data_IF_835529102504
#
_entry.id   IF_835529102504
#
_cell.length_a   1.000
_cell.length_b   1.000
_cell.length_c   1.000
_cell.angle_alpha   90.00
_cell.angle_beta   90.00
_cell.angle_gamma   90.00
#
_symmetry.space_group_name_H-M   'P 1'
#
loop_
_entity.id
_entity.type
_entity.pdbx_description
1 polymer ?
#
# COMPACT_ATOMS: atom_id res chain seq x y z
N UNK A 1 52.59 -23.60 -18.27
CA UNK A 1 51.54 -22.48 -18.37
C UNK A 1 50.25 -22.75 -18.70
N UNK A 2 49.76 -21.14 -18.15
CA UNK A 2 48.08 -21.97 -17.25
C UNK A 2 47.19 -22.11 -17.51
N UNK A 3 46.52 -22.98 -17.25
CA UNK A 3 44.95 -22.79 -17.60
C UNK A 3 44.40 -22.09 -16.45
N UNK A 4 44.38 -21.27 -17.26
CA UNK A 4 43.16 -19.99 -16.71
C UNK A 4 41.29 -20.35 -16.92
N UNK A 5 40.62 -21.24 -16.09
CA UNK A 5 39.02 -21.26 -15.78
C UNK A 5 39.04 -19.86 -15.12
N UNK A 6 38.59 -19.34 -15.85
CA UNK A 6 37.43 -18.01 -16.13
C UNK A 6 36.30 -18.60 -15.13
N UNK A 7 36.18 -18.49 -13.65
CA UNK A 7 34.98 -18.81 -13.49
C UNK A 7 33.96 -17.40 -13.66
N UNK A 8 32.97 -17.55 -14.35
CA UNK A 8 31.76 -16.40 -13.96
C UNK A 8 31.36 -16.48 -13.36
N UNK A 9 31.11 -16.27 -11.98
CA UNK A 9 29.98 -16.17 -11.08
C UNK A 9 29.06 -15.48 -11.97
N UNK A 10 28.20 -16.11 -12.01
CA UNK A 10 26.60 -15.23 -12.37
C UNK A 10 25.99 -14.76 -10.97
N UNK A 11 25.89 -13.52 -11.12
CA UNK A 11 25.20 -12.39 -10.32
C UNK A 11 23.98 -13.04 -10.03
N UNK A 12 23.10 -13.27 -8.82
CA UNK A 12 21.98 -13.76 -8.57
C UNK A 12 21.87 -12.80 -8.54
N UNK A 13 20.58 -11.91 -9.81
CA UNK A 13 20.17 -10.78 -9.70
C UNK A 13 18.96 -11.36 -8.65
N UNK A 14 18.85 -11.16 -7.33
CA UNK A 14 18.36 -10.83 -6.00
C UNK A 14 16.28 -10.74 -6.73
N UNK A 15 15.38 -11.64 -7.05
CA UNK A 15 14.58 -10.87 -7.20
C UNK A 15 14.27 -9.87 -6.24
N UNK A 16 13.51 -8.79 -7.29
CA UNK A 16 13.34 -7.64 -6.25
C UNK A 16 12.11 -8.36 -5.51
N UNK A 17 12.79 -7.72 -4.10
CA UNK A 17 11.73 -8.41 -2.97
C UNK A 17 10.78 -7.42 -3.16
N UNK A 18 9.47 -7.37 -3.42
CA UNK A 18 8.44 -6.68 -3.21
C UNK A 18 7.06 -6.78 -2.64
N UNK A 19 6.92 -6.67 -1.51
CA UNK A 19 5.89 -6.91 -0.91
C UNK A 19 4.25 -6.21 -1.66
N UNK A 20 3.75 -7.09 -1.81
CA UNK A 20 2.57 -6.38 -3.02
C UNK A 20 1.07 -6.54 -2.57
N UNK A 21 0.82 -5.64 -2.55
CA UNK A 21 -0.67 -5.41 -1.84
C UNK A 21 -1.48 -5.18 -2.59
N UNK A 22 -3.13 -5.01 -2.62
CA UNK A 22 -4.39 -4.89 -3.13
C UNK A 22 -5.27 -4.67 -2.70
N UNK A 23 -5.82 -3.67 -3.05
CA UNK A 23 -7.32 -3.38 -1.89
C UNK A 23 -8.10 -3.18 -2.45
N UNK A 24 -9.45 -4.19 -2.19
CA UNK A 24 -10.36 -4.63 -2.62
C UNK A 24 -11.57 -4.26 -1.80
N UNK A 25 -12.64 -3.81 -2.32
CA UNK A 25 -14.11 -3.65 -1.52
C UNK A 25 -14.64 -5.04 -0.91
N UNK A 26 -15.17 -4.81 0.38
CA UNK A 26 -15.52 -5.75 1.14
C UNK A 26 -15.74 -6.98 0.55
N UNK A 27 -16.73 -7.18 -0.35
CA UNK A 27 -17.57 -8.24 -1.01
C UNK A 27 -16.22 -8.87 -1.78
N UNK A 28 -15.21 -8.66 -1.85
CA UNK A 28 -14.00 -8.81 -2.58
C UNK A 28 -14.15 -9.03 -4.19
N UNK A 29 -15.02 -8.38 -4.50
CA UNK A 29 -15.67 -8.34 -5.88
C UNK A 29 -15.17 -7.08 -7.45
N UNK A 30 -14.82 -6.23 -6.29
CA UNK A 30 -14.21 -5.54 -7.16
C UNK A 30 -12.57 -4.87 -6.50
N UNK A 31 -11.58 -4.69 -7.33
CA UNK A 31 -10.35 -4.35 -7.10
C UNK A 31 -10.00 -2.49 -6.82
N UNK A 32 -9.77 -1.87 -6.46
CA UNK A 32 -9.50 -1.08 -5.91
C UNK A 32 -8.61 0.27 -5.82
N UNK A 33 -7.65 -1.03 -5.34
CA UNK A 33 -6.40 -0.09 -5.69
C UNK A 33 -5.17 -1.37 -6.01
N UNK A 34 -3.80 -1.01 -6.23
CA UNK A 34 -2.64 -2.03 -5.92
C UNK A 34 -1.55 -1.58 -5.75
N UNK A 35 -0.54 -1.96 -5.22
CA UNK A 35 0.47 -1.40 -4.72
C UNK A 35 1.73 -2.47 -4.41
N UNK A 36 2.70 -1.78 -4.79
CA UNK A 36 3.74 -2.75 -4.28
C UNK A 36 5.00 -1.97 -4.00
N UNK A 37 5.79 -2.49 -2.89
CA UNK A 37 6.87 -2.30 -2.24
C UNK A 37 7.95 -2.53 -3.30
N UNK A 38 8.86 -0.87 -3.24
CA UNK A 38 10.30 -0.84 -3.81
C UNK A 38 11.37 -0.36 -3.08
N UNK A 39 12.49 -0.65 -2.92
CA UNK A 39 13.52 0.72 -2.02
C UNK A 39 12.83 0.89 -0.73
N UNK A 40 11.88 0.13 -0.12
CA UNK A 40 11.71 0.25 1.48
C UNK A 40 10.09 1.60 0.99
N UNK A 41 9.44 1.27 -0.20
CA UNK A 41 8.31 2.26 -0.30
C UNK A 41 7.46 1.51 -0.40
N UNK A 42 6.22 1.43 -0.16
CA UNK A 42 5.11 1.19 -0.40
C UNK A 42 4.33 1.92 -1.34
N UNK A 43 4.41 1.70 -3.36
CA UNK A 43 3.67 2.40 -3.83
C UNK A 43 2.36 2.09 -4.47
N UNK A 44 0.95 2.47 -2.97
CA UNK A 44 0.21 2.33 -3.38
C UNK A 44 -1.14 2.94 -4.91
N UNK A 45 -1.75 2.75 -5.62
CA UNK A 45 -2.33 3.16 -6.72
C UNK A 45 -3.83 2.65 -5.69
N UNK A 46 -4.85 3.62 -5.99
CA UNK A 46 -5.98 3.41 -5.47
C UNK A 46 -7.43 4.51 -6.11
N UNK A 47 -8.29 4.05 -6.33
CA UNK A 47 -9.11 4.84 -6.95
C UNK A 47 -9.96 6.10 -5.98
N UNK A 48 -9.86 7.11 -6.56
CA UNK A 48 -9.89 8.58 -5.80
C UNK A 48 -11.42 8.44 -5.04
N UNK A 49 -12.73 8.15 -5.85
CA UNK A 49 -13.94 8.07 -5.92
C UNK A 49 -14.59 7.39 -4.94
N UNK A 50 -13.76 5.98 -3.86
CA UNK A 50 -14.50 5.21 -3.17
C UNK A 50 -14.58 5.43 -2.05
N UNK A 51 -15.69 5.37 -0.99
CA UNK A 51 -15.93 5.46 0.10
C UNK A 51 -16.62 4.29 0.70
N UNK A 52 -15.64 3.20 1.56
CA UNK A 52 -16.56 2.29 2.01
C UNK A 52 -15.73 1.23 3.00
N UNK A 53 -16.39 0.37 3.31
CA UNK A 53 -15.33 -1.12 3.96
C UNK A 53 -14.73 -1.37 2.82
N UNK A 54 -13.48 -2.09 3.15
CA UNK A 54 -12.13 -2.37 2.05
C UNK A 54 -11.50 -3.42 2.79
N UNK A 55 -10.96 -4.96 2.25
CA UNK A 55 -9.79 -5.73 2.35
C UNK A 55 -8.83 -5.28 1.39
N UNK A 56 -7.94 -5.36 2.55
CA UNK A 56 -6.13 -5.23 2.00
C UNK A 56 -5.70 -6.39 1.99
N UNK A 57 -4.97 -7.03 0.85
CA UNK A 57 -4.60 -8.19 0.43
C UNK A 57 -3.30 -8.40 0.59
N UNK A 58 -2.46 -8.60 1.62
CA UNK A 58 -0.79 -8.52 1.47
C UNK A 58 -0.39 -9.95 1.19
N UNK A 59 0.64 -9.96 -0.19
CA UNK A 59 1.02 -11.03 -1.02
C UNK A 59 2.86 -10.63 -0.63
N UNK A 60 3.43 -11.42 -0.19
CA UNK A 60 4.98 -11.82 0.52
C UNK A 60 5.17 -12.88 0.09
N UNK A 61 6.31 -13.10 -0.93
CA UNK A 61 7.29 -13.98 -2.04
C UNK A 61 7.97 -14.80 -0.38
N UNK A 62 8.08 -16.16 -1.17
CA UNK A 62 8.73 -17.08 -0.28
C UNK A 62 10.36 -16.67 0.28
N UNK A 63 10.84 -15.76 -0.52
CA UNK A 63 11.75 -15.24 -0.07
C UNK A 63 11.65 -14.57 1.18
N UNK A 64 10.92 -13.86 0.81
CA UNK A 64 10.59 -12.36 2.19
C UNK A 64 9.65 -13.47 3.90
N UNK A 65 8.81 -14.20 3.24
CA UNK A 65 8.66 -15.42 4.37
C UNK A 65 9.57 -15.80 5.05
N UNK A 66 10.25 -16.55 4.50
CA UNK A 66 11.94 -17.44 5.05
C UNK A 66 12.97 -15.97 4.95
N UNK A 67 13.35 -15.13 4.71
CA UNK A 67 13.88 -14.00 5.84
C UNK A 67 13.50 -13.45 6.83
N UNK A 68 12.11 -13.54 6.73
CA UNK A 68 11.20 -13.17 8.14
C UNK A 68 11.55 -11.54 8.20
N UNK A 69 10.85 -10.67 6.83
CA UNK A 69 11.44 -9.64 6.73
C UNK A 69 10.13 -8.87 7.40
N UNK A 70 8.69 -9.22 6.88
CA UNK A 70 7.65 -8.86 7.40
C UNK A 70 7.14 -9.55 8.74
N UNK A 71 7.71 -10.01 9.79
CA UNK A 71 7.44 -10.36 10.86
C UNK A 71 5.65 -10.14 11.44
N UNK A 72 4.69 -11.21 11.61
CA UNK A 72 3.41 -10.60 12.16
C UNK A 72 2.90 -10.32 10.80
N UNK A 73 3.15 -10.00 9.66
CA UNK A 73 2.16 -9.24 8.57
C UNK A 73 1.32 -10.60 8.40
N UNK A 74 0.30 -10.39 7.87
CA UNK A 74 -1.06 -10.90 7.39
C UNK A 74 -0.90 -11.15 6.14
N UNK A 75 -1.93 -12.13 5.72
CA UNK A 75 -2.26 -11.93 4.13
C UNK A 75 -3.74 -11.06 3.91
N UNK A 76 -3.97 -11.42 5.01
CA UNK A 76 -5.35 -10.29 4.93
C UNK A 76 -5.73 -8.88 6.03
N UNK A 77 -6.33 -8.06 5.75
CA UNK A 77 -6.56 -6.83 6.78
C UNK A 77 -7.54 -6.45 6.29
N UNK A 78 -8.94 -6.19 7.22
CA UNK A 78 -10.32 -5.39 6.90
C UNK A 78 -9.70 -3.76 7.36
N UNK A 79 -10.34 -3.18 6.51
CA UNK A 79 -10.18 -1.53 6.64
C UNK A 79 -11.46 -1.03 6.52
N UNK A 80 -11.35 0.68 6.26
CA UNK A 80 -11.98 1.59 5.22
C UNK A 80 -10.92 2.34 4.64
N UNK A 81 -11.78 2.69 3.58
CA UNK A 81 -11.17 3.79 2.40
C UNK A 81 -11.97 4.73 2.55
N UNK A 82 -11.64 6.43 2.87
CA UNK A 82 -12.42 7.29 2.89
C UNK A 82 -11.50 8.22 2.37
N UNK A 83 -12.28 9.53 1.06
CA UNK A 83 -11.40 10.28 0.43
C UNK A 83 -9.71 10.13 -0.09
N UNK A 84 -9.59 8.91 -0.38
CA UNK A 84 -8.19 8.58 -0.46
C UNK A 84 -7.27 8.04 0.80
N UNK A 85 -7.41 7.85 2.06
CA UNK A 85 -7.16 7.50 2.86
C UNK A 85 -7.27 6.26 3.52
N UNK A 86 -6.65 5.15 3.93
CA UNK A 86 -6.81 4.11 4.06
C UNK A 86 -6.35 3.97 5.55
N UNK A 87 -7.48 2.85 5.97
CA UNK A 87 -7.15 2.86 7.47
C UNK A 87 -7.72 1.52 7.88
N UNK A 88 -6.94 0.77 8.74
CA UNK A 88 -6.58 -0.59 9.25
C UNK A 88 -7.93 -0.65 10.56
N UNK A 89 -8.55 -1.89 10.61
CA UNK A 89 -9.89 -2.17 11.81
C UNK A 89 -9.02 -2.86 12.79
N UNK A 90 -8.92 -2.43 14.22
CA UNK A 90 -8.15 -3.26 15.18
C UNK A 90 -7.91 -4.41 15.45
N UNK A 91 -8.88 -5.06 14.77
CA UNK A 91 -8.57 -6.38 15.11
C UNK A 91 -7.54 -6.87 14.21
N UNK A 92 -7.37 -6.29 12.85
CA UNK A 92 -6.49 -6.56 11.59
C UNK A 92 -5.45 -6.19 12.22
N UNK A 93 -5.13 -4.62 12.59
CA UNK A 93 -4.07 -4.15 12.99
C UNK A 93 -2.90 -4.58 14.05
N UNK A 94 -3.93 -5.14 14.96
CA UNK A 94 -3.25 -5.38 16.69
C UNK A 94 -2.68 -7.05 16.05
N UNK A 95 -3.07 -7.58 15.21
CA UNK A 95 -2.24 -9.24 14.42
C UNK A 95 -1.05 -8.75 13.68
N UNK A 96 -0.69 -7.92 13.30
CA UNK A 96 0.21 -7.49 12.72
C UNK A 96 1.45 -7.10 13.50
N UNK A 97 1.08 -6.60 14.48
CA UNK A 97 2.09 -5.68 15.39
C UNK A 97 2.37 -6.76 16.43
N UNK A 98 3.54 -7.27 16.37
CA UNK A 98 4.15 -7.85 17.94
C UNK A 98 4.93 -6.25 18.65
N UNK A 99 4.78 -5.49 17.91
CA UNK A 99 4.85 -3.88 18.24
C UNK A 99 3.47 -3.70 19.15
N UNK A 100 2.56 -4.32 19.40
CA UNK A 100 1.12 -3.95 19.94
C UNK A 100 1.24 -2.33 20.83
N UNK A 101 0.93 -1.45 20.44
CA UNK A 101 0.76 -0.31 21.36
C UNK A 101 -0.25 -0.02 22.12
N UNK A 102 0.44 -0.22 23.60
CA UNK A 102 -1.27 -0.70 24.42
C UNK A 102 -2.25 0.43 24.65
N UNK A 103 -3.52 0.16 23.83
CA UNK A 103 -4.54 1.41 24.09
C UNK A 103 -5.20 1.92 23.26
N UNK A 104 -4.74 1.90 22.22
CA UNK A 104 -4.88 2.16 21.18
C UNK A 104 -6.49 2.07 20.66
N UNK A 105 -7.82 2.26 20.95
CA UNK A 105 -8.92 2.08 20.81
C UNK A 105 -9.01 2.32 19.19
N UNK A 106 -8.25 3.24 18.29
CA UNK A 106 -8.60 4.24 17.58
C UNK A 106 -8.19 3.38 15.67
N UNK A 107 -9.12 3.20 14.66
CA UNK A 107 -8.40 2.95 13.23
C UNK A 107 -6.59 3.12 13.52
N UNK A 108 -6.00 2.11 12.61
CA UNK A 108 -5.15 2.76 12.31
C UNK A 108 -4.57 2.97 10.71
N UNK A 109 -4.06 4.14 10.76
CA UNK A 109 -3.97 4.38 9.19
C UNK A 109 -3.06 3.60 8.65
N UNK A 110 -2.86 3.36 7.45
CA UNK A 110 -1.77 2.33 6.39
C UNK A 110 -0.33 2.94 6.57
N UNK A 111 -0.25 4.02 6.51
CA UNK A 111 1.19 4.84 6.72
C UNK A 111 1.82 4.70 8.05
N UNK A 112 0.62 4.51 9.28
CA UNK A 112 1.39 4.21 10.42
C UNK A 112 1.69 2.26 10.64
N UNK A 113 0.51 2.25 10.57
CA UNK A 113 1.01 0.39 9.99
C UNK A 113 2.19 0.47 9.63
N UNK A 114 2.54 0.78 7.98
CA UNK A 114 3.86 0.28 7.39
C UNK A 114 5.08 0.91 8.29
N UNK A 115 5.17 2.34 9.04
CA UNK A 115 6.41 2.59 9.63
C UNK A 115 6.14 1.13 10.66
N UNK A 116 5.72 0.68 11.29
CA UNK A 116 6.19 -0.49 12.23
C UNK A 116 6.58 -1.81 11.41
N UNK A 117 6.98 -1.77 10.09
CA UNK A 117 7.82 -2.57 8.80
C UNK A 117 8.91 -1.57 8.89
N UNK A 118 9.06 -0.76 8.55
CA UNK A 118 10.36 0.64 8.40
C UNK A 118 9.93 0.75 6.67
N UNK A 119 8.59 0.71 6.51
CA UNK A 119 8.20 1.11 5.18
C UNK A 119 7.25 2.37 5.33
N UNK A 120 7.75 3.71 4.37
CA UNK A 120 6.76 4.68 3.91
C UNK A 120 5.96 4.38 2.66
N UNK A 121 4.86 5.06 2.84
CA UNK A 121 3.93 4.68 1.74
C UNK A 121 4.12 6.04 1.06
N UNK A 122 3.83 5.48 -0.09
CA UNK A 122 3.51 6.30 -1.45
C UNK A 122 2.18 6.52 -2.10
N UNK A 123 1.00 7.05 -1.68
CA UNK A 123 -0.40 6.92 -2.46
C UNK A 123 -0.39 7.74 -3.62
N UNK A 124 -0.65 6.75 -4.74
CA UNK A 124 -1.31 7.78 -5.64
C UNK A 124 -2.74 7.48 -6.06
N UNK A 125 -3.30 8.50 -5.99
CA UNK A 125 -4.85 8.23 -6.52
C UNK A 125 -4.71 9.11 -8.03
N UNK A 126 -4.78 8.58 -9.03
CA UNK A 126 -5.20 8.99 -10.28
C UNK A 126 -6.10 9.91 -10.00
N UNK A 127 -5.92 11.32 -10.62
CA UNK A 127 -7.38 11.99 -10.70
C UNK A 127 -7.84 11.96 -11.92
N UNK A 128 -8.82 10.38 -12.22
CA UNK A 128 -9.72 10.11 -13.39
C UNK A 128 -10.27 10.93 -13.75
N UNK A 129 -9.36 12.16 -14.54
CA UNK A 129 -10.03 13.09 -15.59
C UNK A 129 -10.44 12.68 -16.83
N UNK A 130 -12.14 11.88 -16.45
CA UNK A 130 -12.61 11.65 -17.69
C UNK A 130 -12.61 12.34 -18.36
N UNK A 131 -12.40 12.65 -19.80
CA UNK A 131 -12.38 13.66 -20.73
C UNK A 131 -13.89 13.22 -20.75
N UNK A 132 -14.92 14.85 -20.63
CA UNK A 132 -15.88 15.34 -21.05
C UNK A 132 -16.95 15.47 -19.51
N UNK A 133 -16.39 15.03 -18.17
CA UNK A 133 -17.01 15.46 -17.09
C UNK A 133 -16.29 17.29 -16.73
N UNK A 134 -17.59 18.13 -17.15
CA UNK A 134 -16.99 19.51 -16.68
C UNK A 134 -16.66 19.35 -15.05
N UNK A 135 -15.71 19.58 -15.00
CA UNK A 135 -15.63 19.76 -13.55
C UNK A 135 -16.41 21.23 -13.38
N UNK A 136 -17.10 21.02 -12.13
CA UNK A 136 -17.90 22.26 -11.79
C UNK A 136 -17.15 22.98 -10.68
N UNK A 137 -16.22 23.89 -11.74
CA UNK A 137 -15.20 24.87 -11.20
C UNK A 137 -16.21 25.74 -10.11
N UNK A 138 -16.17 25.61 -9.09
CA UNK A 138 -16.73 25.88 -7.77
C UNK A 138 -15.94 27.78 -7.83
N UNK A 139 -16.67 28.22 -8.80
CA UNK A 139 -16.11 29.86 -9.07
C UNK A 139 -17.02 30.55 -7.90
N UNK A 140 -16.09 30.91 -6.79
CA UNK A 140 -16.15 30.65 -5.82
C UNK A 140 -15.26 32.53 -5.36
N UNK A 141 -15.21 33.55 -6.10
CA UNK A 141 -14.51 34.83 -5.55
C UNK A 141 -14.92 36.26 -6.83
N UNK A 142 -15.84 36.85 -6.05
CA UNK A 142 -15.29 38.47 -5.95
C UNK A 142 -14.61 38.94 -7.15
N UNK A 143 -15.67 40.06 -7.65
CA UNK A 143 -14.98 41.42 -7.31
C UNK A 143 -14.17 41.99 -8.40
N UNK A 144 -14.16 42.57 -9.84
CA UNK A 144 -13.17 43.65 -9.96
C UNK A 144 -14.30 44.90 -11.30
N UNK A 145 -14.18 46.11 -10.51
CA UNK A 145 -14.92 47.76 -11.12
C UNK A 145 -14.15 47.29 -13.01
N UNK A 146 -15.33 47.91 -13.86
CA UNK A 146 -14.79 49.16 -14.24
C UNK A 146 -15.98 49.59 -14.93
#
# INVERSE_FOLDING_TARGET
MPALLTLLTLLTAAPAQALKVMVVDAELQSTLGYGETSGGRLNLQLVGNYNGPVVLLFAQTDAEKKAGLFPGLQARYDGTLRGGVLSLNEGSANRASALSFPGSANPVTLDKFLKGFKLTLGVNTPAVTLPGLKTQENGNNSNQKK
#
